data_IF_400894343593
#
_entry.id   IF_400894343593
#
_cell.length_a   1.000
_cell.length_b   1.000
_cell.length_c   1.000
_cell.angle_alpha   90.00
_cell.angle_beta   90.00
_cell.angle_gamma   90.00
#
_symmetry.space_group_name_H-M   'P 1'
#
loop_
_entity.id
_entity.type
_entity.pdbx_description
1 polymer ?
#
# COMPACT_ATOMS: atom_id res chain seq x y z
N UNK A 1 -13.61 -9.06 43.96
CA UNK A 1 -13.89 -10.06 42.74
C UNK A 1 -11.85 -10.39 42.40
N UNK A 2 -11.81 -11.74 42.63
CA UNK A 2 -10.30 -12.12 42.11
C UNK A 2 -9.62 -11.70 40.78
N UNK A 3 -8.23 -11.38 40.45
CA UNK A 3 -8.23 -10.75 39.60
C UNK A 3 -8.21 -11.36 38.38
N UNK A 4 -8.23 -12.54 38.48
CA UNK A 4 -9.14 -13.25 36.88
C UNK A 4 -10.09 -12.97 36.20
N UNK A 5 -11.37 -13.02 37.52
CA UNK A 5 -13.05 -12.72 37.20
C UNK A 5 -12.53 -11.42 36.50
N UNK A 6 -11.91 -9.90 37.01
CA UNK A 6 -11.91 -8.92 36.30
C UNK A 6 -11.24 -9.02 34.94
N UNK A 7 -10.04 -9.38 34.32
CA UNK A 7 -9.50 -9.89 33.52
C UNK A 7 -10.41 -10.69 32.74
N UNK A 8 -11.07 -11.60 32.80
CA UNK A 8 -12.39 -12.48 31.95
C UNK A 8 -13.68 -11.12 31.76
N UNK A 9 -14.24 -10.67 32.51
CA UNK A 9 -14.76 -9.15 32.21
C UNK A 9 -14.92 -8.23 30.91
N UNK A 10 -13.44 -8.06 31.61
CA UNK A 10 -13.27 -6.95 30.78
C UNK A 10 -12.40 -7.59 29.46
N UNK A 11 -12.23 -8.73 28.83
CA UNK A 11 -12.37 -9.62 28.27
C UNK A 11 -13.90 -9.82 27.11
N UNK A 12 -15.17 -9.92 27.94
CA UNK A 12 -16.15 -9.90 27.25
C UNK A 12 -16.64 -9.14 27.07
N UNK A 13 -16.79 -7.75 27.56
CA UNK A 13 -16.89 -6.20 27.66
C UNK A 13 -16.26 -6.50 26.06
N UNK A 14 -15.02 -6.43 25.75
CA UNK A 14 -13.84 -5.67 24.86
C UNK A 14 -14.89 -6.67 23.43
N UNK A 15 -14.69 -7.55 23.77
CA UNK A 15 -15.56 -8.92 22.90
C UNK A 15 -17.20 -8.11 22.33
N UNK A 16 -17.62 -7.65 23.04
CA UNK A 16 -19.21 -7.61 22.69
C UNK A 16 -18.99 -6.34 22.04
N UNK A 17 -17.92 -5.26 22.48
CA UNK A 17 -18.08 -3.87 21.71
C UNK A 17 -17.15 -4.36 20.50
N UNK A 18 -16.53 -5.04 20.55
CA UNK A 18 -16.22 -5.76 18.63
C UNK A 18 -17.10 -6.42 18.04
N UNK A 19 -17.80 -6.52 18.46
CA UNK A 19 -19.00 -7.55 17.87
C UNK A 19 -19.98 -6.96 17.69
N UNK A 20 -20.41 -6.37 18.59
CA UNK A 20 -22.37 -5.38 18.77
C UNK A 20 -22.39 -4.37 17.22
N UNK A 21 -21.71 -4.22 16.29
CA UNK A 21 -21.85 -3.97 15.25
C UNK A 21 -21.53 -5.14 14.24
N UNK A 22 -22.34 -5.55 13.60
CA UNK A 22 -22.35 -6.62 12.31
C UNK A 22 -21.23 -6.02 11.63
N UNK A 23 -20.13 -6.23 11.65
CA UNK A 23 -18.57 -5.83 10.51
C UNK A 23 -18.91 -6.99 9.54
N UNK A 24 -19.50 -6.84 8.47
CA UNK A 24 -19.55 -7.46 7.11
C UNK A 24 -17.91 -7.93 7.04
N UNK A 25 -17.40 -8.60 7.60
CA UNK A 25 -16.03 -8.67 6.37
C UNK A 25 -16.35 -9.49 5.45
N UNK A 26 -15.83 -8.77 3.95
CA UNK A 26 -16.01 -9.27 2.89
C UNK A 26 -14.63 -10.26 2.61
N UNK A 27 -14.27 -11.67 2.56
CA UNK A 27 -12.84 -12.34 2.15
C UNK A 27 -12.70 -11.79 1.08
N UNK A 28 -11.38 -12.07 0.71
CA UNK A 28 -10.54 -11.85 -0.51
C UNK A 28 -11.28 -12.87 -1.50
N UNK A 29 -11.54 -14.20 -1.20
CA UNK A 29 -12.94 -15.10 -2.03
C UNK A 29 -13.77 -14.56 -2.71
N UNK A 30 -14.87 -13.45 -2.06
CA UNK A 30 -15.69 -13.05 -2.48
C UNK A 30 -15.53 -11.65 -3.25
N UNK A 31 -14.57 -11.05 -3.18
CA UNK A 31 -13.94 -9.88 -3.74
C UNK A 31 -13.79 -10.92 -5.18
N UNK A 32 -12.89 -11.72 -5.21
CA UNK A 32 -12.49 -12.49 -6.66
C UNK A 32 -13.28 -13.06 -7.42
N UNK A 33 -14.56 -13.41 -6.33
CA UNK A 33 -15.46 -13.94 -7.30
C UNK A 33 -16.99 -13.05 -7.41
N UNK A 34 -16.62 -11.66 -7.17
CA UNK A 34 -18.10 -10.61 -7.60
C UNK A 34 -18.08 -10.55 -9.05
N UNK A 35 -19.38 -10.33 -9.16
CA UNK A 35 -19.42 -10.02 -10.84
C UNK A 35 -18.73 -8.54 -11.26
N UNK A 36 -17.94 -9.00 -12.99
CA UNK A 36 -17.18 -7.72 -12.91
C UNK A 36 -16.03 -7.73 -12.58
N UNK A 37 -15.34 -8.82 -11.66
CA UNK A 37 -14.13 -9.22 -10.99
C UNK A 37 -13.16 -9.98 -11.79
N UNK A 38 -13.55 -10.48 -13.16
CA UNK A 38 -13.02 -11.57 -13.65
C UNK A 38 -11.67 -11.58 -14.13
N UNK A 39 -11.34 -10.18 -14.64
CA UNK A 39 -10.00 -9.72 -14.80
C UNK A 39 -9.30 -10.10 -13.79
N UNK A 40 -9.55 -9.97 -12.81
CA UNK A 40 -8.93 -9.53 -10.91
C UNK A 40 -8.40 -11.25 -10.75
N UNK A 41 -9.79 -11.86 -10.91
CA UNK A 41 -8.99 -13.15 -10.81
C UNK A 41 -8.27 -14.15 -11.47
N UNK A 42 -8.19 -13.67 -12.71
CA UNK A 42 -7.28 -14.34 -14.25
C UNK A 42 -6.13 -14.16 -13.78
N UNK A 43 -5.74 -12.42 -12.98
CA UNK A 43 -4.54 -12.18 -12.63
C UNK A 43 -4.19 -12.90 -11.85
N UNK A 44 -4.64 -13.49 -10.78
CA UNK A 44 -4.41 -14.27 -9.81
C UNK A 44 -4.05 -16.08 -10.18
N UNK A 45 -5.10 -16.47 -10.62
CA UNK A 45 -5.07 -18.02 -11.16
C UNK A 45 -4.44 -17.96 -12.38
N UNK A 46 -3.52 -17.32 -13.34
CA UNK A 46 -3.73 -17.47 -14.71
C UNK A 46 -1.39 -17.89 -14.22
N UNK A 47 -0.83 -18.70 -14.24
CA UNK A 47 0.42 -18.99 -14.30
C UNK A 47 1.09 -18.07 -15.64
N UNK A 48 2.38 -17.32 -14.41
CA UNK A 48 3.50 -16.51 -14.98
C UNK A 48 4.35 -17.71 -15.40
N UNK A 49 4.67 -17.68 -16.49
CA UNK A 49 6.14 -18.38 -17.05
C UNK A 49 7.36 -17.58 -17.16
N UNK A 50 7.07 -16.46 -17.77
CA UNK A 50 8.29 -15.50 -17.71
C UNK A 50 8.82 -14.64 -16.81
N UNK A 51 9.84 -14.93 -17.10
CA UNK A 51 10.40 -13.57 -15.85
C UNK A 51 11.41 -12.29 -16.29
N UNK A 52 10.33 -11.91 -16.55
CA UNK A 52 10.42 -10.38 -17.71
C UNK A 52 10.89 -9.51 -16.71
N UNK A 53 11.01 -9.76 -15.22
CA UNK A 53 11.44 -8.55 -14.41
C UNK A 53 12.86 -9.30 -13.92
N UNK A 54 13.55 -10.50 -13.77
CA UNK A 54 14.77 -10.73 -13.91
C UNK A 54 15.77 -9.82 -13.76
N UNK A 55 16.01 -9.68 -12.44
CA UNK A 55 17.58 -8.88 -11.90
C UNK A 55 16.70 -7.16 -11.27
N UNK A 56 15.43 -7.19 -11.70
CA UNK A 56 15.04 -5.62 -10.99
C UNK A 56 14.65 -5.83 -9.47
N UNK A 57 14.77 -4.85 -9.17
CA UNK A 57 14.37 -4.75 -7.79
C UNK A 57 13.71 -3.77 -6.85
N UNK A 58 12.51 -3.90 -6.22
CA UNK A 58 11.76 -3.22 -6.68
C UNK A 58 11.15 -2.48 -4.93
N UNK A 59 11.14 -1.73 -4.36
CA UNK A 59 10.98 -1.04 -2.99
C UNK A 59 9.30 -1.00 -2.97
N UNK A 60 9.01 -1.95 -1.78
CA UNK A 60 7.17 -1.28 -1.48
C UNK A 60 7.36 -0.57 -0.41
N UNK A 61 6.67 0.83 -0.38
CA UNK A 61 6.67 1.75 0.87
C UNK A 61 5.49 1.50 1.67
N UNK A 62 5.03 0.90 2.52
CA UNK A 62 3.88 0.34 2.94
C UNK A 62 3.96 1.06 4.90
N UNK A 63 2.83 1.42 5.58
CA UNK A 63 2.98 1.32 6.73
C UNK A 63 1.82 0.90 7.35
N UNK A 64 1.20 0.65 8.37
CA UNK A 64 0.05 0.39 9.24
C UNK A 64 -1.21 0.77 8.76
N UNK A 65 -2.06 0.33 7.78
CA UNK A 65 -3.60 0.32 7.64
C UNK A 65 -2.53 0.49 6.01
N UNK A 66 -2.09 -0.15 5.51
CA UNK A 66 -2.50 -0.83 4.15
C UNK A 66 -3.30 -1.70 3.65
N UNK A 67 -3.98 -1.61 2.52
CA UNK A 67 -4.67 -2.45 1.94
C UNK A 67 -5.05 -3.52 1.73
N UNK A 68 -4.63 -5.15 2.00
CA UNK A 68 -4.13 -5.85 2.19
C UNK A 68 -3.61 -6.85 0.49
N UNK A 69 -4.30 -6.88 -0.24
CA UNK A 69 -4.57 -7.09 -1.71
C UNK A 69 -4.13 -6.12 -2.65
N UNK A 70 -3.82 -5.06 -2.12
CA UNK A 70 -2.87 -3.86 -2.78
C UNK A 70 -1.83 -3.91 -2.67
N UNK A 71 -1.09 -4.74 -1.31
CA UNK A 71 0.02 -4.84 -1.39
C UNK A 71 0.51 -6.53 -1.78
N UNK A 72 -0.44 -7.41 -1.22
CA UNK A 72 0.44 -8.74 -1.70
C UNK A 72 0.24 -8.98 -2.84
N UNK A 73 -0.73 -8.85 -3.44
CA UNK A 73 -1.11 -9.01 -5.16
C UNK A 73 0.38 -8.37 -6.00
N UNK A 74 0.71 -7.41 -5.73
CA UNK A 74 1.24 -6.97 -6.79
C UNK A 74 2.81 -7.89 -6.68
N UNK A 75 3.54 -7.62 -4.95
CA UNK A 75 4.29 -8.24 -4.53
C UNK A 75 4.11 -9.72 -5.11
N UNK A 76 3.48 -10.45 -5.15
CA UNK A 76 3.57 -11.66 -4.94
C UNK A 76 3.77 -11.89 -6.87
N UNK A 77 2.90 -10.75 -7.67
CA UNK A 77 2.74 -11.00 -9.70
C UNK A 77 4.66 -10.29 -9.50
N UNK A 78 4.97 -9.41 -9.09
CA UNK A 78 6.40 -9.53 -9.45
C UNK A 78 7.26 -10.10 -8.95
N UNK A 79 7.39 -10.90 -8.29
CA UNK A 79 8.22 -12.17 -7.04
C UNK A 79 7.69 -13.28 -8.69
N UNK A 80 6.57 -13.34 -8.48
CA UNK A 80 5.89 -14.57 -9.80
C UNK A 80 7.32 -14.07 -11.61
N UNK A 81 7.08 -13.03 -11.95
CA UNK A 81 8.11 -12.32 -12.84
C UNK A 81 9.79 -12.75 -12.51
N UNK A 82 9.80 -12.89 -11.24
CA UNK A 82 11.45 -13.03 -10.93
C UNK A 82 12.12 -11.67 -10.54
N UNK A 83 11.20 -10.43 -10.02
CA UNK A 83 11.96 -9.27 -9.23
C UNK A 83 11.89 -9.53 -7.57
N UNK A 84 13.37 -9.20 -7.85
CA UNK A 84 13.32 -8.64 -5.73
C UNK A 84 12.49 -7.64 -5.11
N UNK A 85 11.83 -8.02 -4.44
CA UNK A 85 10.84 -6.98 -3.56
C UNK A 85 11.31 -6.47 -2.12
N UNK A 86 11.84 -5.69 -1.69
CA UNK A 86 11.89 -5.25 -0.10
C UNK A 86 10.67 -4.69 0.15
N UNK A 87 10.28 -5.10 1.16
CA UNK A 87 8.83 -4.46 2.34
C UNK A 87 10.09 -2.96 3.14
N UNK A 88 9.47 -1.76 2.51
CA UNK A 88 9.99 -0.53 3.50
C UNK A 88 9.32 0.43 4.28
N UNK A 89 9.57 0.31 5.38
CA UNK A 89 8.31 0.82 6.17
C UNK A 89 8.70 1.94 6.89
N UNK A 90 7.61 3.38 7.20
CA UNK A 90 8.60 4.48 8.42
C UNK A 90 9.45 3.58 9.17
N UNK A 91 10.69 4.49 9.76
CA UNK A 91 10.76 4.33 11.40
C UNK A 91 9.83 4.35 12.50
N UNK A 92 9.47 3.07 13.08
CA UNK A 92 8.85 3.13 13.95
C UNK A 92 8.71 4.38 15.10
N UNK A 93 8.10 4.57 15.41
CA UNK A 93 7.82 6.01 15.84
C UNK A 93 6.52 6.53 17.07
N UNK A 94 6.21 5.46 17.78
CA UNK A 94 4.97 5.50 18.72
C UNK A 94 4.94 7.39 18.60
N UNK A 95 3.38 7.47 18.49
CA UNK A 95 3.30 8.79 19.11
C UNK A 95 3.38 9.42 20.47
N UNK A 96 3.61 10.60 20.75
CA UNK A 96 3.59 10.55 21.91
C UNK A 96 2.87 9.55 23.18
N UNK A 97 3.19 9.26 24.03
CA UNK A 97 2.56 8.56 25.04
C UNK A 97 1.03 9.78 25.97
N UNK A 98 0.66 10.27 25.01
CA UNK A 98 -0.48 11.42 25.31
C UNK A 98 -1.56 10.83 25.35
N UNK A 99 -1.70 9.59 25.44
CA UNK A 99 -3.30 8.93 25.46
C UNK A 99 -3.00 7.57 26.48
N UNK A 100 -1.74 7.49 26.94
CA UNK A 100 -1.60 6.20 27.68
C UNK A 100 -1.42 4.69 26.66
N UNK A 101 -1.85 4.96 25.40
CA UNK A 101 -1.39 4.07 24.24
C UNK A 101 -0.33 3.21 24.32
N UNK A 102 -0.39 1.64 24.71
CA UNK A 102 0.94 0.78 24.07
C UNK A 102 0.49 0.04 23.06
N UNK A 103 1.76 0.10 22.35
CA UNK A 103 1.94 -0.57 20.90
C UNK A 103 2.21 -1.80 20.90
N UNK A 104 1.73 -3.13 20.53
CA UNK A 104 2.28 -4.32 20.17
C UNK A 104 3.71 -4.26 19.89
N UNK A 105 4.36 -5.09 20.45
CA UNK A 105 6.29 -5.32 20.19
C UNK A 105 6.06 -5.68 18.53
N UNK A 106 5.18 -6.26 18.17
CA UNK A 106 5.14 -5.96 16.34
C UNK A 106 5.12 -5.61 15.59
N UNK A 107 4.98 -4.08 16.44
CA UNK A 107 4.46 -2.59 15.60
C UNK A 107 6.26 -2.31 15.35
N UNK A 108 7.03 -2.89 15.73
CA UNK A 108 8.70 -2.58 15.50
C UNK A 108 9.13 -2.84 14.94
N UNK A 109 8.44 -4.40 13.76
CA UNK A 109 8.96 -5.30 13.00
C UNK A 109 8.08 -5.48 11.80
N UNK A 110 7.00 -5.46 11.77
CA UNK A 110 5.61 -5.86 11.13
C UNK A 110 4.76 -4.30 11.34
N UNK A 111 3.98 -4.33 10.17
CA UNK A 111 2.91 -3.30 9.43
C UNK A 111 1.75 -4.42 9.45
N UNK A 112 0.90 -3.10 10.03
CA UNK A 112 -0.66 -3.75 9.98
C UNK A 112 -1.38 -3.90 8.46
N UNK A 113 -1.92 -4.92 8.10
CA UNK A 113 -2.71 -4.87 7.22
C UNK A 113 -4.67 -5.12 7.36
N UNK A 114 -5.17 -3.68 6.57
CA UNK A 114 -6.57 -3.79 6.48
C UNK A 114 -7.19 -4.75 5.21
N UNK A 115 -7.95 -4.84 5.44
CA UNK A 115 -9.25 -5.16 4.62
C UNK A 115 -10.22 -4.29 4.53
N UNK A 116 -10.65 -3.36 3.73
CA UNK A 116 -11.38 -2.03 3.74
C UNK A 116 -10.84 -0.98 4.88
N UNK A 117 -11.51 -1.43 6.58
CA UNK A 117 -11.54 -0.59 7.46
C UNK A 117 -10.87 -1.59 8.75
N UNK A 118 -10.75 -2.92 8.27
CA UNK A 118 -10.66 -3.83 9.56
C UNK A 118 -9.00 -4.43 9.70
N UNK A 119 -8.81 -4.29 10.54
CA UNK A 119 -7.27 -5.29 10.71
C UNK A 119 -7.63 -6.30 10.35
N UNK A 120 -6.60 -7.42 9.38
CA UNK A 120 -6.77 -8.92 8.76
C UNK A 120 -5.40 -9.62 9.52
N UNK A 121 -4.20 -8.61 9.60
CA UNK A 121 -2.58 -9.36 9.67
C UNK A 121 -1.71 -8.11 9.74
N UNK A 122 -0.91 -8.81 9.66
CA UNK A 122 0.35 -8.33 9.97
C UNK A 122 1.52 -8.85 9.00
N UNK A 123 2.43 -7.78 8.38
CA UNK A 123 3.61 -8.23 7.45
C UNK A 123 4.30 -7.73 8.16
N UNK A 124 5.71 -8.53 8.60
CA UNK A 124 6.91 -8.44 8.57
C UNK A 124 7.97 -7.66 7.03
N UNK A 125 8.14 -6.25 7.47
CA UNK A 125 8.90 -5.30 6.88
C UNK A 125 10.35 -5.84 6.68
N UNK A 126 11.47 -5.28 5.42
CA UNK A 126 12.94 -5.79 5.79
C UNK A 126 13.39 -4.95 6.01
N UNK A 127 13.28 -3.59 5.83
CA UNK A 127 13.94 -2.23 5.73
C UNK A 127 13.05 -1.11 6.51
N UNK A 128 13.80 -0.27 7.36
CA UNK A 128 13.03 1.23 7.30
C UNK A 128 13.81 2.20 6.35
N UNK A 129 13.17 3.04 5.81
CA UNK A 129 13.06 4.41 4.80
C UNK A 129 14.40 4.96 5.20
N UNK A 130 14.88 5.08 6.11
CA UNK A 130 16.14 5.56 6.95
C UNK A 130 17.59 4.80 6.21
N UNK A 131 17.27 3.45 6.11
CA UNK A 131 18.40 2.51 5.42
C UNK A 131 18.58 2.22 4.23
N UNK A 132 17.60 2.51 3.43
CA UNK A 132 17.46 2.23 1.96
C UNK A 132 17.56 3.68 0.85
N UNK A 133 18.41 3.42 -0.26
CA UNK A 133 18.87 4.19 -1.23
C UNK A 133 17.89 4.17 -2.15
N UNK A 134 17.63 5.33 -3.26
CA UNK A 134 17.63 5.10 -4.41
C UNK A 134 17.79 4.50 -5.40
N UNK A 135 19.11 4.48 -5.04
CA UNK A 135 20.33 3.47 -6.03
C UNK A 135 19.69 1.92 -6.01
N UNK A 136 19.25 1.45 -4.74
CA UNK A 136 19.29 0.00 -4.69
C UNK A 136 17.82 -0.41 -5.22
N UNK A 137 17.19 0.44 -5.88
CA UNK A 137 15.45 0.20 -6.54
C UNK A 137 15.73 0.59 -7.97
N UNK A 138 14.82 -0.09 -8.92
CA UNK A 138 14.56 -0.23 -10.12
C UNK A 138 13.34 0.75 -10.12
N UNK A 139 12.27 0.18 -8.98
CA UNK A 139 10.89 1.00 -8.80
C UNK A 139 10.81 1.36 -7.23
N UNK A 140 9.75 2.18 -7.09
CA UNK A 140 8.73 2.16 -5.69
C UNK A 140 7.50 2.19 -6.18
N UNK A 141 7.01 1.22 -5.50
CA UNK A 141 5.53 1.17 -5.27
C UNK A 141 4.42 1.17 -3.89
N UNK A 142 3.94 1.89 -3.62
CA UNK A 142 3.43 2.57 -2.80
C UNK A 142 1.83 1.64 -2.85
N UNK A 143 1.13 0.90 -1.71
CA UNK A 143 0.14 0.63 -1.68
C UNK A 143 -0.78 1.53 -0.86
N UNK A 144 -2.36 1.45 -1.25
CA UNK A 144 -3.39 2.70 -0.86
C UNK A 144 -3.81 2.14 0.87
N UNK A 145 -4.81 1.84 0.83
CA UNK A 145 -5.71 1.35 2.37
C UNK A 145 -6.25 2.79 3.08
N UNK A 146 -6.75 2.99 3.88
CA UNK A 146 -6.96 4.05 4.07
C UNK A 146 -6.37 5.08 5.32
N UNK A 147 -5.29 4.45 6.33
CA UNK A 147 -4.21 4.83 7.19
C UNK A 147 -3.09 4.92 6.16
N UNK A 148 -2.37 3.65 6.04
CA UNK A 148 -1.18 3.81 5.39
C UNK A 148 -0.65 4.98 4.62
N UNK A 149 -1.19 5.69 3.48
CA UNK A 149 -0.76 6.74 2.73
C UNK A 149 -1.06 8.21 4.40
N UNK A 150 -1.36 8.42 5.35
CA UNK A 150 -1.66 9.24 6.37
C UNK A 150 -0.14 8.79 7.21
N UNK A 151 0.33 7.71 7.45
CA UNK A 151 1.36 7.10 8.20
C UNK A 151 2.80 7.72 7.15
N UNK A 152 2.67 7.56 6.21
CA UNK A 152 3.39 7.60 4.96
C UNK A 152 3.90 8.95 4.77
N UNK A 153 2.83 9.93 4.50
CA UNK A 153 3.54 11.14 4.00
C UNK A 153 3.36 12.56 5.27
N UNK A 154 3.73 12.04 6.71
CA UNK A 154 3.96 12.67 7.64
C UNK A 154 5.66 11.93 8.00
N UNK A 155 6.21 11.11 7.37
CA UNK A 155 7.14 10.43 7.72
C UNK A 155 9.20 11.26 6.62
N UNK A 156 9.49 12.02 6.96
CA UNK A 156 10.40 12.72 6.44
C UNK A 156 11.30 11.62 5.38
N UNK A 157 11.48 10.93 5.38
CA UNK A 157 12.31 9.93 5.48
C UNK A 157 12.12 9.01 4.04
N UNK A 158 10.40 8.73 4.18
CA UNK A 158 9.40 8.40 2.98
C UNK A 158 9.35 9.50 2.11
N UNK A 159 9.26 10.79 2.33
CA UNK A 159 9.07 12.17 1.41
C UNK A 159 9.95 12.15 0.56
N UNK A 160 11.20 12.15 1.71
CA UNK A 160 12.46 12.43 0.79
C UNK A 160 12.68 11.30 -0.56
N UNK A 161 12.48 9.99 0.30
CA UNK A 161 13.20 8.49 -0.52
C UNK A 161 12.21 8.97 -2.13
N UNK A 162 10.68 9.49 -1.56
CA UNK A 162 9.98 9.45 -3.14
C UNK A 162 10.40 10.85 -3.90
N UNK A 163 10.78 11.77 -3.07
CA UNK A 163 11.54 13.05 -3.97
C UNK A 163 12.40 12.88 -4.68
N UNK A 164 13.42 11.79 -4.13
CA UNK A 164 15.01 11.46 -4.97
C UNK A 164 14.38 10.58 -6.01
N UNK A 165 13.52 9.63 -5.46
CA UNK A 165 13.43 8.94 -7.20
C UNK A 165 12.50 9.56 -7.96
N UNK A 166 12.01 10.19 -7.90
CA UNK A 166 11.19 11.34 -9.11
C UNK A 166 12.39 12.05 -9.42
N UNK A 167 13.69 12.43 -8.89
CA UNK A 167 14.11 13.08 -9.47
C UNK A 167 15.39 12.43 -9.95
N UNK A 168 15.84 10.95 -9.62
CA UNK A 168 16.20 10.27 -10.74
C UNK A 168 15.68 9.75 -12.09
N UNK A 169 13.99 9.94 -12.21
CA UNK A 169 13.88 9.21 -13.46
C UNK A 169 12.91 7.87 -13.25
N UNK A 170 13.28 6.97 -12.35
CA UNK A 170 12.85 6.00 -11.77
C UNK A 170 11.25 5.66 -11.37
N UNK A 171 10.85 4.53 -11.49
CA UNK A 171 9.18 4.36 -11.57
C UNK A 171 9.06 4.61 -9.71
N UNK A 172 7.85 5.50 -9.71
CA UNK A 172 7.17 5.67 -8.82
C UNK A 172 5.69 5.34 -9.12
N UNK A 173 4.86 3.89 -8.72
CA UNK A 173 3.72 3.51 -8.53
C UNK A 173 3.23 3.73 -7.39
N UNK A 174 1.37 3.87 -7.33
CA UNK A 174 0.99 4.32 -6.21
C UNK A 174 -1.06 3.65 -6.81
N UNK A 175 -1.19 3.19 -5.61
CA UNK A 175 -2.54 2.44 -6.20
C UNK A 175 -3.71 3.20 -5.14
N UNK A 176 -5.13 3.35 -4.86
CA UNK A 176 -5.81 4.30 -4.22
C UNK A 176 -5.84 5.02 -3.42
N UNK A 177 -5.40 5.18 -1.75
CA UNK A 177 -5.25 6.68 -1.70
C UNK A 177 -3.55 6.49 -1.50
N UNK A 178 -2.84 5.83 -1.92
CA UNK A 178 -1.60 6.49 -2.45
C UNK A 178 -0.89 7.60 -2.74
N UNK A 179 -1.53 8.12 -3.84
CA UNK A 179 -1.12 9.29 -4.52
C UNK A 179 -1.16 10.06 -3.62
N UNK A 180 -1.92 10.29 -2.49
CA UNK A 180 -1.41 11.70 -1.49
C UNK A 180 -0.19 11.76 -0.86
N UNK A 181 0.74 10.71 -0.61
CA UNK A 181 2.22 10.43 -0.58
C UNK A 181 2.41 11.14 -1.76
N UNK A 182 2.32 11.04 -2.81
CA UNK A 182 3.09 11.56 -4.36
C UNK A 182 2.96 13.51 -3.95
N UNK A 183 1.35 13.78 -3.39
CA UNK A 183 1.12 15.06 -3.47
C UNK A 183 1.99 15.39 -2.01
N UNK A 184 2.57 14.98 -1.18
CA UNK A 184 2.63 15.62 0.13
C UNK A 184 4.70 15.78 -0.59
N UNK A 185 4.96 14.79 -1.27
CA UNK A 185 6.24 14.75 -1.53
C UNK A 185 6.63 15.93 -3.20
N UNK A 186 5.41 16.72 -3.24
CA UNK A 186 5.49 17.51 -4.11
C UNK A 186 6.12 17.33 -5.80
N UNK A 187 5.74 16.09 -5.98
CA UNK A 187 5.97 15.81 -7.53
C UNK A 187 4.71 15.58 -8.16
N UNK A 188 3.38 15.96 -7.95
CA UNK A 188 2.31 16.00 -8.59
C UNK A 188 2.51 16.97 -9.99
N UNK A 189 2.37 18.06 -9.64
CA UNK A 189 2.43 19.27 -10.47
C UNK A 189 2.70 18.90 -12.42
N UNK A 190 1.40 19.13 -12.71
CA UNK A 190 1.81 19.29 -14.18
C UNK A 190 1.44 17.37 -14.70
N UNK A 191 1.25 16.61 -14.18
CA UNK A 191 0.49 15.58 -14.17
C UNK A 191 -0.40 14.64 -14.52
N UNK A 192 -0.41 13.89 -15.38
CA UNK A 192 -1.63 13.15 -15.57
C UNK A 192 -1.74 12.40 -14.42
N UNK A 193 -3.15 11.86 -13.45
CA UNK A 193 -3.14 10.83 -13.16
C UNK A 193 -4.68 10.38 -13.03
N UNK A 194 -4.37 9.24 -11.69
CA UNK A 194 -5.92 9.00 -10.84
C UNK A 194 -5.66 8.39 -9.78
N UNK A 195 -6.95 7.99 -8.99
CA UNK A 195 -6.79 7.78 -7.52
C UNK A 195 -7.94 7.21 -6.99
N UNK A 196 -7.41 6.96 -6.02
CA UNK A 196 -9.25 6.87 -5.35
C UNK A 196 -10.04 7.62 -5.11
N UNK A 197 -11.87 7.81 -5.18
CA UNK A 197 -12.01 9.04 -5.82
C UNK A 197 -12.20 10.10 -3.96
N UNK A 198 -12.25 9.25 -3.49
CA UNK A 198 -12.52 10.41 -2.00
C UNK A 198 -11.39 11.27 -1.81
N UNK A 199 -9.51 11.50 -2.54
CA UNK A 199 -8.91 12.19 -2.51
C UNK A 199 -8.48 13.05 -3.67
N UNK A 200 -9.04 12.47 -4.83
CA UNK A 200 -9.17 13.16 -6.29
C UNK A 200 -8.68 14.47 -6.44
N UNK A 201 -9.63 15.28 -5.30
CA UNK A 201 -9.61 16.80 -4.86
C UNK A 201 -8.66 17.06 -4.13
N UNK A 202 -7.47 16.77 -3.73
CA UNK A 202 -6.45 16.66 -2.78
C UNK A 202 -5.36 16.57 -4.04
N UNK A 203 -5.52 15.69 -4.76
CA UNK A 203 -4.69 15.28 -6.17
C UNK A 203 -4.53 16.50 -7.48
N UNK A 204 -5.86 16.75 -7.47
CA UNK A 204 -6.05 18.10 -8.35
C UNK A 204 -5.73 19.49 -7.30
N UNK A 205 -6.26 19.70 -6.29
CA UNK A 205 -5.09 20.64 -5.41
C UNK A 205 -3.47 20.90 -5.55
N UNK A 206 -2.57 19.67 -5.66
CA UNK A 206 -1.65 19.25 -5.40
C UNK A 206 -1.09 19.59 -7.04
N UNK A 207 -1.99 20.22 -7.84
CA UNK A 207 -1.74 20.59 -9.17
C UNK A 207 -1.66 19.70 -10.52
N UNK A 208 -2.11 18.28 -10.38
CA UNK A 208 -2.74 16.89 -11.05
C UNK A 208 -3.61 17.09 -11.91
N UNK A 209 -3.73 16.65 -12.90
CA UNK A 209 -4.48 16.78 -13.88
C UNK A 209 -5.08 15.40 -13.61
N UNK A 210 -6.65 15.04 -12.95
CA UNK A 210 -6.97 13.95 -12.71
C UNK A 210 -7.73 13.77 -13.37
N UNK A 211 -8.21 11.78 -14.04
CA UNK A 211 -8.78 11.08 -14.69
C UNK A 211 -9.68 9.85 -13.62
N UNK A 212 -10.49 9.68 -14.26
CA UNK A 212 -10.94 8.83 -13.81
C UNK A 212 -10.69 7.17 -14.56
N UNK A 213 -9.55 6.64 -14.92
CA UNK A 213 -9.39 5.66 -15.43
C UNK A 213 -8.59 4.78 -14.58
N UNK A 214 -8.74 3.49 -14.47
CA UNK A 214 -7.96 2.34 -13.84
C UNK A 214 -6.82 2.28 -13.73
N UNK A 215 -6.15 3.10 -14.88
CA UNK A 215 -4.28 2.99 -14.40
C UNK A 215 -4.39 4.25 -15.38
N UNK A 216 -3.68 5.26 -14.96
CA UNK A 216 -2.52 6.58 -15.45
C UNK A 216 -0.95 6.41 -15.39
N UNK A 217 -0.34 6.56 -16.54
CA UNK A 217 1.20 6.81 -16.40
C UNK A 217 1.07 7.82 -17.32
N UNK A 218 1.67 8.61 -16.79
CA UNK A 218 2.58 9.75 -17.18
C UNK A 218 4.75 10.03 -16.91
N UNK A 219 5.00 9.81 -17.90
CA UNK A 219 6.44 9.62 -17.42
C UNK A 219 6.30 8.38 -16.31
N UNK A 220 7.34 8.78 -15.57
CA UNK A 220 7.62 8.28 -14.56
C UNK A 220 6.43 7.87 -13.58
N UNK A 221 5.67 7.95 -13.44
CA UNK A 221 4.49 7.84 -12.33
C UNK A 221 3.94 6.91 -12.94
N UNK A 222 3.28 5.88 -12.28
CA UNK A 222 2.10 5.32 -12.14
C UNK A 222 0.92 5.67 -11.27
N UNK A 223 -0.42 5.53 -11.62
CA UNK A 223 -1.33 5.79 -10.53
C UNK A 223 -2.37 4.93 -10.76
N UNK A 224 -3.07 4.42 -9.79
CA UNK A 224 -4.48 3.38 -10.20
C UNK A 224 -5.85 3.72 -8.90
N UNK A 225 -6.72 3.00 -8.96
CA UNK A 225 -7.98 3.90 -8.03
C UNK A 225 -8.29 3.20 -6.95
N UNK A 226 -8.25 1.82 -6.80
CA UNK A 226 -8.47 1.03 -5.83
C UNK A 226 -8.73 -0.59 -6.30
N UNK A 227 -8.76 -1.51 -5.27
CA UNK A 227 -8.32 -2.84 -5.70
C UNK A 227 -8.65 -4.01 -6.47
N UNK A 228 -9.80 -3.45 -7.14
CA UNK A 228 -10.40 -4.01 -8.28
C UNK A 228 -8.99 -4.11 -9.49
N UNK A 229 -8.60 -2.62 -9.97
CA UNK A 229 -7.75 -2.27 -10.81
C UNK A 229 -5.88 -2.81 -11.02
N UNK A 230 -5.93 -3.62 -9.58
CA UNK A 230 -4.21 -4.45 -9.02
C UNK A 230 -3.91 -5.35 -10.49
N UNK A 231 -4.77 -5.72 -11.13
CA UNK A 231 -4.08 -6.27 -12.26
C UNK A 231 -3.88 -5.33 -13.32
N UNK A 232 -4.59 -4.60 -13.66
CA UNK A 232 -3.85 -3.31 -14.76
C UNK A 232 -2.92 -2.90 -14.29
N UNK A 233 -2.90 -2.43 -13.06
CA UNK A 233 -1.76 -1.76 -12.32
C UNK A 233 -0.59 -2.66 -12.46
N UNK A 234 -0.74 -3.50 -11.68
CA UNK A 234 0.83 -4.19 -12.11
C UNK A 234 1.12 -4.87 -13.39
N UNK A 235 0.34 -5.02 -14.57
CA UNK A 235 0.80 -4.85 -15.64
C UNK A 235 1.44 -3.19 -16.57
N UNK A 236 1.19 -2.44 -15.87
CA UNK A 236 1.56 -0.85 -16.31
C UNK A 236 3.11 -1.35 -15.72
N UNK A 237 3.05 -1.41 -14.56
CA UNK A 237 4.44 -1.77 -13.72
C UNK A 237 5.46 -2.14 -14.38
N UNK A 238 5.01 -3.71 -14.66
CA UNK A 238 5.67 -4.68 -15.28
C UNK A 238 6.24 -3.70 -17.03
N UNK A 239 5.36 -3.60 -17.72
CA UNK A 239 5.62 -3.16 -19.15
C UNK A 239 6.84 -2.07 -19.23
N UNK A 240 6.16 -0.91 -17.76
CA UNK A 240 7.61 0.06 -17.96
C UNK A 240 8.75 -0.71 -18.11
N UNK A 241 8.93 -1.05 -16.59
CA UNK A 241 10.12 -2.12 -16.22
C UNK A 241 11.00 -2.84 -17.18
N UNK A 242 10.03 -3.44 -18.11
CA UNK A 242 10.75 -3.99 -19.05
C UNK A 242 11.16 -3.26 -20.34
N UNK A 243 10.57 -2.07 -20.54
CA UNK A 243 11.18 -0.64 -21.46
C UNK A 243 12.29 -0.30 -21.04
N UNK A 244 12.66 -0.09 -19.80
CA UNK A 244 13.89 0.02 -19.15
C UNK A 244 14.84 -0.60 -19.28
#
# INVERSE_FOLDING_TARGET
>A
MKAEQVKSHELEVVNQLTTSAAIVNMPVSQLLNAPGNEALKAFFFTPVNEKTLQGKKIAVIAADGFEEIELTGPVWYFKQLGAKVDIVAPKFNPAPARYGLSYPEMSKTHIMAIQYLQPVGWIKFDHTADQVKVSDYDAVFIPGGAWNPDNLRYDKDVIKFIQDFNKSGKLIAAICHAPVVLASADVLKGKKLTGYWNIQVDLKNAGGTVTDEPVVTDGNIITSRHPIDVADFSRAVEDWLIKK
#
